data_IF_764590355830
#
_entry.id   IF_764590355830
#
_cell.length_a   1.000
_cell.length_b   1.000
_cell.length_c   1.000
_cell.angle_alpha   90.00
_cell.angle_beta   90.00
_cell.angle_gamma   90.00
#
_symmetry.space_group_name_H-M   'P 1'
#
loop_
_entity.id
_entity.type
_entity.pdbx_description
1 polymer ?
#
# COMPACT_ATOMS: atom_id res chain seq x y z
N UNK A 1 14.06 -17.54 -11.25
CA UNK A 1 12.88 -17.21 -10.39
C UNK A 1 13.36 -16.09 -9.35
N UNK A 2 12.61 -14.90 -8.89
CA UNK A 2 13.49 -13.87 -8.36
C UNK A 2 12.24 -13.63 -6.68
N UNK A 3 12.88 -13.27 -5.94
CA UNK A 3 12.51 -13.03 -4.58
C UNK A 3 11.54 -11.58 -4.56
N UNK A 4 10.65 -11.76 -4.03
CA UNK A 4 9.64 -10.78 -3.78
C UNK A 4 9.40 -10.31 -2.15
N UNK A 5 9.38 -8.88 -1.68
CA UNK A 5 9.28 -8.39 -0.20
C UNK A 5 7.78 -8.19 -0.16
N UNK A 6 7.09 -9.12 0.34
CA UNK A 6 5.55 -8.65 1.08
C UNK A 6 5.37 -7.39 1.23
N UNK A 7 6.21 -6.39 1.98
CA UNK A 7 6.23 -4.96 2.48
C UNK A 7 7.39 -4.56 1.49
N UNK A 8 7.65 -3.45 0.69
CA UNK A 8 8.55 -3.30 0.11
C UNK A 8 9.37 -2.69 0.88
N UNK A 9 10.56 -2.76 0.41
CA UNK A 9 11.94 -2.22 1.53
C UNK A 9 11.86 -1.31 1.56
N UNK A 10 11.46 -0.35 0.51
CA UNK A 10 11.76 0.84 1.08
C UNK A 10 10.59 1.62 2.17
N UNK A 11 9.89 0.70 2.55
CA UNK A 11 8.95 1.11 4.27
C UNK A 11 9.28 0.23 4.76
N UNK A 12 10.28 0.10 5.28
CA UNK A 12 11.62 -1.27 6.23
C UNK A 12 10.71 -2.36 6.21
N UNK A 13 10.05 -3.08 4.96
CA UNK A 13 9.46 -4.47 5.02
C UNK A 13 10.72 -5.60 5.16
N UNK A 14 10.86 -6.34 5.56
CA UNK A 14 11.99 -7.24 5.95
C UNK A 14 11.50 -8.88 5.37
N UNK A 15 10.13 -9.49 5.13
CA UNK A 15 9.79 -10.40 4.78
C UNK A 15 9.68 -10.91 3.36
N UNK A 16 10.09 -11.82 2.76
CA UNK A 16 10.59 -11.84 1.54
C UNK A 16 9.97 -13.27 1.31
N UNK A 17 9.11 -13.60 -0.03
CA UNK A 17 9.05 -14.86 0.07
C UNK A 17 9.68 -15.10 -1.44
N UNK A 18 10.41 -16.62 -0.92
CA UNK A 18 12.07 -16.90 -1.99
C UNK A 18 11.38 -17.50 -2.85
N UNK A 19 11.83 -16.76 -4.53
CA UNK A 19 11.67 -17.49 -5.44
C UNK A 19 10.09 -17.66 -5.67
N UNK A 20 9.92 -16.50 -5.89
CA UNK A 20 7.85 -16.20 -5.70
C UNK A 20 7.75 -15.66 -6.67
N UNK A 21 8.47 -14.69 -7.63
CA UNK A 21 7.94 -14.67 -9.27
C UNK A 21 9.07 -14.93 -10.34
N UNK A 22 9.20 -14.66 -11.63
CA UNK A 22 9.73 -14.95 -12.55
C UNK A 22 10.36 -13.07 -12.87
N UNK A 23 11.35 -13.49 -13.87
CA UNK A 23 11.87 -11.94 -13.87
C UNK A 23 10.84 -11.02 -14.59
N UNK A 24 10.15 -11.54 -15.74
CA UNK A 24 9.27 -10.33 -16.25
C UNK A 24 7.92 -9.98 -15.45
N UNK A 25 7.72 -10.56 -14.60
CA UNK A 25 6.77 -10.40 -13.24
C UNK A 25 7.42 -9.50 -11.88
N UNK A 26 8.31 -9.76 -11.70
CA UNK A 26 9.37 -8.87 -11.29
C UNK A 26 9.47 -7.57 -11.90
N UNK A 27 9.63 -7.23 -12.86
CA UNK A 27 9.89 -6.22 -13.25
C UNK A 27 8.88 -5.34 -13.70
N UNK A 28 7.56 -6.21 -13.84
CA UNK A 28 6.33 -5.71 -14.11
C UNK A 28 6.19 -4.84 -12.30
N UNK A 29 6.28 -5.75 -11.54
CA UNK A 29 5.77 -5.36 -10.02
C UNK A 29 6.80 -4.17 -9.16
N UNK A 30 8.39 -4.07 -10.09
CA UNK A 30 9.23 -3.30 -9.58
C UNK A 30 8.92 -1.85 -10.06
N UNK A 31 8.01 -1.61 -11.31
CA UNK A 31 7.68 -0.61 -12.09
C UNK A 31 6.59 0.28 -11.39
N UNK A 32 5.40 -0.46 -10.95
CA UNK A 32 4.71 0.51 -9.89
C UNK A 32 4.92 0.63 -8.75
N UNK A 33 5.90 -0.39 -8.15
CA UNK A 33 6.41 0.05 -6.48
C UNK A 33 7.45 1.60 -6.55
N UNK A 34 8.16 1.68 -8.08
CA UNK A 34 9.10 2.76 -8.41
C UNK A 34 8.24 3.85 -8.26
N UNK A 35 7.25 4.06 -9.32
CA UNK A 35 5.98 4.76 -8.99
C UNK A 35 5.29 5.58 -7.86
N UNK A 36 4.89 4.67 -6.96
CA UNK A 36 4.67 4.75 -5.50
C UNK A 36 6.23 5.23 -4.72
N UNK A 37 6.65 4.69 -4.74
CA UNK A 37 8.10 4.88 -4.08
C UNK A 37 8.60 6.52 -4.48
N UNK A 38 8.94 6.54 -5.77
CA UNK A 38 9.43 7.87 -6.54
C UNK A 38 8.58 9.24 -6.69
N UNK A 39 7.23 9.23 -7.02
CA UNK A 39 6.49 9.81 -7.96
C UNK A 39 5.82 10.34 -6.39
N UNK A 40 5.03 9.18 -5.82
CA UNK A 40 3.92 9.82 -4.96
C UNK A 40 4.62 10.21 -3.32
N UNK A 41 5.74 9.39 -3.22
CA UNK A 41 6.42 9.37 -1.81
C UNK A 41 7.96 9.91 -1.95
N UNK A 42 8.41 9.69 -3.13
CA UNK A 42 9.99 10.30 -2.80
C UNK A 42 10.32 11.19 -2.09
N UNK A 43 9.73 12.85 -1.74
CA UNK A 43 10.23 13.46 -0.86
C UNK A 43 9.99 13.36 0.79
N UNK A 44 8.77 12.30 1.02
CA UNK A 44 8.62 11.61 2.03
C UNK A 44 9.54 11.12 3.01
N UNK A 45 9.76 10.06 2.13
CA UNK A 45 10.99 9.43 1.96
C UNK A 45 12.16 9.38 2.39
N UNK A 46 12.57 10.78 1.23
CA UNK A 46 13.60 11.63 1.70
C UNK A 46 14.09 11.98 3.01
N UNK A 47 12.75 12.89 3.46
CA UNK A 47 12.63 13.26 4.88
C UNK A 47 12.64 12.58 6.20
N UNK A 48 11.86 11.20 6.04
CA UNK A 48 12.21 10.03 6.99
C UNK A 48 13.32 9.54 6.51
N UNK A 49 14.30 9.85 6.11
CA UNK A 49 15.54 8.56 5.50
C UNK A 49 14.71 7.27 5.89
N UNK A 50 14.19 7.04 4.72
CA UNK A 50 13.69 5.68 4.53
C UNK A 50 14.32 4.81 3.86
N UNK A 51 14.11 3.43 3.89
CA UNK A 51 15.71 2.39 3.27
C UNK A 51 15.80 2.93 1.66
N UNK A 52 17.42 2.78 1.50
CA UNK A 52 17.58 2.54 -0.10
C UNK A 52 18.63 2.16 -0.22
N UNK A 53 18.48 0.94 -1.16
CA UNK A 53 19.61 0.79 -1.59
C UNK A 53 21.13 1.11 -2.12
N UNK A 54 20.51 2.61 -2.47
CA UNK A 54 21.44 4.13 -2.75
C UNK A 54 22.04 4.88 -2.00
N UNK A 55 22.31 4.46 -1.01
CA UNK A 55 21.88 5.58 -0.13
C UNK A 55 23.04 6.90 -0.34
N UNK A 56 23.91 6.33 -1.34
CA UNK A 56 24.98 7.50 -1.81
C UNK A 56 24.41 8.76 -2.75
N UNK A 57 23.18 8.30 -3.71
CA UNK A 57 23.13 8.72 -4.18
C UNK A 57 21.24 9.47 -4.16
N UNK A 58 20.97 9.75 -2.53
CA UNK A 58 19.93 10.14 -2.15
C UNK A 58 20.35 11.03 -2.15
N UNK A 59 19.09 12.64 -2.52
CA UNK A 59 19.03 14.13 -2.32
C UNK A 59 18.83 14.28 -0.91
N UNK A 60 19.81 15.56 -0.94
CA UNK A 60 19.98 15.73 0.69
C UNK A 60 19.83 17.22 0.69
N UNK A 61 18.59 17.85 -0.07
CA UNK A 61 18.19 19.21 -0.12
C UNK A 61 17.18 19.10 -0.88
N UNK A 62 15.81 19.62 -1.04
CA UNK A 62 14.37 19.82 -1.84
C UNK A 62 14.25 21.78 -2.24
N UNK A 63 14.07 21.77 -3.46
CA UNK A 63 14.16 22.93 -3.62
C UNK A 63 12.37 23.60 -3.69
N UNK A 64 12.24 24.51 -3.00
CA UNK A 64 10.70 25.19 -2.54
C UNK A 64 10.36 25.99 -3.32
N UNK A 65 9.50 26.51 -4.19
CA UNK A 65 9.57 27.52 -5.37
C UNK A 65 8.35 28.01 -3.96
N UNK A 66 8.64 29.70 -3.97
CA UNK A 66 7.37 30.55 -3.16
C UNK A 66 6.14 30.10 -3.53
N UNK A 67 5.17 30.04 -3.57
CA UNK A 67 3.88 29.89 -3.72
C UNK A 67 3.06 31.22 -3.82
N UNK A 68 3.81 31.80 -3.24
CA UNK A 68 3.26 33.44 -3.53
C UNK A 68 3.67 34.42 -5.18
N UNK A 69 4.74 33.58 -5.67
CA UNK A 69 4.82 34.07 -6.92
C UNK A 69 6.05 35.03 -7.47
N UNK A 70 6.74 35.26 -5.88
CA UNK A 70 8.20 36.41 -6.51
C UNK A 70 9.10 35.00 -7.16
N UNK A 71 9.27 33.92 -7.00
CA UNK A 71 9.95 33.07 -8.01
C UNK A 71 11.55 33.14 -7.55
N UNK A 72 11.35 33.37 -6.27
CA UNK A 72 12.28 33.35 -4.87
C UNK A 72 12.42 31.29 -4.95
N UNK A 73 13.22 30.33 -5.07
CA UNK A 73 13.92 29.19 -4.67
C UNK A 73 14.46 29.29 -3.57
N UNK A 74 13.47 28.61 -2.60
CA UNK A 74 14.63 27.99 -1.56
C UNK A 74 15.13 26.63 -1.88
N UNK A 75 15.73 26.67 -1.13
CA UNK A 75 16.85 25.32 -1.00
C UNK A 75 16.77 24.73 0.57
N UNK A 76 16.21 23.98 0.62
CA UNK A 76 15.82 23.62 1.95
C UNK A 76 16.28 21.80 2.40
N UNK A 77 17.56 21.39 3.65
CA UNK A 77 17.44 20.28 4.04
C UNK A 77 16.49 19.79 3.87
N UNK A 78 16.52 17.96 3.39
CA UNK A 78 15.09 16.99 3.47
C UNK A 78 14.92 16.73 5.29
N UNK A 79 15.93 17.03 6.07
CA UNK A 79 16.07 16.43 7.28
C UNK A 79 14.75 17.34 8.17
N UNK A 80 15.04 19.07 7.53
CA UNK A 80 14.15 20.30 8.01
C UNK A 80 12.52 19.73 7.25
N UNK A 81 12.56 19.42 5.96
CA UNK A 81 11.52 19.10 5.17
C UNK A 81 10.54 18.57 5.80
N UNK A 82 9.06 18.63 5.90
CA UNK A 82 8.10 18.17 6.91
C UNK A 82 7.88 16.52 6.31
N UNK A 83 7.75 16.47 4.49
CA UNK A 83 7.96 15.39 4.39
C UNK A 83 6.33 14.76 4.16
N UNK A 84 5.21 15.07 3.46
CA UNK A 84 3.85 14.62 3.86
C UNK A 84 3.99 13.20 3.19
N UNK A 85 3.54 11.74 3.57
CA UNK A 85 3.00 10.88 3.16
C UNK A 85 1.77 10.98 2.70
N UNK A 86 1.46 10.99 1.06
CA UNK A 86 0.44 11.02 0.29
C UNK A 86 -0.57 9.55 0.53
N UNK A 87 -1.64 9.68 0.96
CA UNK A 87 -2.47 8.13 1.32
C UNK A 87 -3.98 8.70 -0.03
N UNK A 88 -4.64 7.77 -0.93
CA UNK A 88 -5.58 7.28 -1.49
C UNK A 88 -6.69 6.63 -0.35
N UNK A 89 -7.48 7.33 0.30
CA UNK A 89 -8.91 7.24 1.17
C UNK A 89 -10.01 6.91 -0.24
N UNK A 90 -10.43 5.62 0.40
CA UNK A 90 -11.29 4.94 -1.18
C UNK A 90 -12.90 4.51 -0.44
N UNK A 91 -13.52 3.71 -0.86
CA UNK A 91 -14.94 3.48 -0.72
C UNK A 91 -14.47 1.81 -0.86
N UNK A 92 -15.19 0.81 0.24
CA UNK A 92 -15.05 -0.49 -0.44
C UNK A 92 -14.65 -0.94 -1.88
N UNK A 93 -14.03 -1.94 -1.42
CA UNK A 93 -13.66 -2.83 -2.66
C UNK A 93 -15.44 -2.77 -4.16
N UNK A 94 -15.70 -2.42 -5.42
CA UNK A 94 -16.40 -2.75 -6.27
C UNK A 94 -17.14 -4.09 -6.23
N UNK A 95 -15.78 -5.05 -6.00
CA UNK A 95 -16.45 -6.74 -5.41
C UNK A 95 -16.66 -7.12 -4.34
N UNK A 96 -17.14 -6.15 -3.41
CA UNK A 96 -17.68 -6.28 -2.09
C UNK A 96 -19.21 -6.14 -2.47
N UNK A 97 -19.84 -5.39 -3.56
CA UNK A 97 -21.09 -4.90 -3.57
C UNK A 97 -21.47 -5.41 -4.80
N UNK A 98 -21.06 -7.18 -5.00
CA UNK A 98 -21.18 -7.50 -6.41
C UNK A 98 -21.48 -6.62 -7.84
N UNK A 99 -20.90 -5.52 -7.88
CA UNK A 99 -20.40 -4.93 -8.74
C UNK A 99 -19.84 -5.26 -9.89
N UNK A 100 -20.23 -5.19 -11.14
CA UNK A 100 -19.51 -5.24 -12.56
C UNK A 100 -17.99 -4.97 -12.41
N UNK A 101 -16.78 -5.88 -12.86
CA UNK A 101 -15.61 -5.30 -12.75
C UNK A 101 -14.91 -4.07 -13.81
N UNK A 102 -16.29 -3.87 -14.91
CA UNK A 102 -15.87 -3.00 -15.55
C UNK A 102 -16.46 -1.05 -14.30
N UNK A 103 -17.22 -1.51 -13.15
CA UNK A 103 -17.74 -0.24 -12.58
C UNK A 103 -16.61 0.07 -11.99
N UNK A 104 -15.92 0.98 -12.19
CA UNK A 104 -14.68 2.26 -11.81
C UNK A 104 -14.89 3.42 -10.32
N UNK A 105 -14.81 2.71 -9.39
CA UNK A 105 -15.15 3.70 -8.34
C UNK A 105 -13.61 4.76 -7.87
N UNK A 106 -12.58 4.46 -8.42
CA UNK A 106 -11.59 4.97 -8.65
C UNK A 106 -11.23 6.79 -8.59
N UNK A 107 -12.42 7.59 -9.13
CA UNK A 107 -13.02 9.04 -9.20
C UNK A 107 -13.38 9.01 -7.71
N UNK A 108 -14.10 8.38 -6.69
CA UNK A 108 -14.49 8.78 -5.32
C UNK A 108 -12.76 8.38 -4.50
N UNK A 109 -11.93 8.31 -5.18
CA UNK A 109 -10.57 8.05 -4.35
C UNK A 109 -10.25 9.51 -3.68
N UNK A 110 -10.02 10.16 -2.48
CA UNK A 110 -9.79 11.16 -2.02
C UNK A 110 -8.15 11.07 -1.33
N UNK A 111 -7.82 12.17 -1.77
CA UNK A 111 -5.66 12.17 -1.25
C UNK A 111 -5.56 12.77 0.39
N UNK A 112 -5.40 12.12 1.30
CA UNK A 112 -4.93 13.07 2.18
C UNK A 112 -2.98 12.95 2.50
N UNK A 113 -2.96 13.65 3.15
CA UNK A 113 -1.48 14.14 3.02
C UNK A 113 -1.19 13.53 5.00
N UNK A 114 -0.27 12.78 5.22
CA UNK A 114 0.06 12.23 6.60
C UNK A 114 0.98 13.02 7.04
N UNK A 115 1.65 14.02 7.91
CA UNK A 115 2.88 14.82 8.27
C UNK A 115 2.78 14.65 9.33
N UNK A 116 4.07 14.82 10.45
CA UNK A 116 4.45 14.98 11.51
C UNK A 116 4.04 16.39 11.46
N UNK A 117 3.14 16.59 12.47
CA UNK A 117 2.25 17.74 12.87
C UNK A 117 3.63 18.76 13.67
N UNK A 118 4.40 18.60 14.56
CA UNK A 118 5.66 19.32 15.58
C UNK A 118 6.41 19.48 14.22
N UNK A 119 7.17 18.71 12.91
CA UNK A 119 8.32 19.13 12.37
C UNK A 119 7.52 20.02 10.92
N UNK A 120 5.86 19.93 10.94
CA UNK A 120 5.61 20.93 9.97
C UNK A 120 5.70 22.23 10.38
N UNK A 121 4.36 22.16 12.27
CA UNK A 121 4.53 24.05 12.54
C UNK A 121 6.50 24.42 12.62
N UNK A 122 7.72 23.62 13.29
CA UNK A 122 9.08 23.80 13.27
C UNK A 122 9.50 24.29 12.33
N UNK A 123 8.71 24.08 10.75
CA UNK A 123 9.16 24.06 9.46
C UNK A 123 8.49 25.31 8.80
N UNK A 124 7.25 25.90 9.14
CA UNK A 124 6.65 26.81 9.04
C UNK A 124 6.99 28.17 10.08
N UNK A 125 7.63 27.99 10.96
CA UNK A 125 8.00 28.59 11.91
C UNK A 125 9.29 29.78 11.12
N UNK A 126 10.12 28.76 10.42
CA UNK A 126 11.40 29.34 10.02
C UNK A 126 11.23 29.77 8.38
N UNK A 127 10.25 28.71 7.91
CA UNK A 127 9.86 29.29 6.52
C UNK A 127 8.20 29.94 5.84
N UNK A 128 7.81 30.68 7.07
CA UNK A 128 6.65 31.00 6.43
C UNK A 128 6.07 31.05 5.38
N UNK A 129 4.73 30.56 5.29
CA UNK A 129 3.76 30.64 3.95
C UNK A 129 4.85 29.72 2.53
N UNK A 130 5.60 29.12 2.98
CA UNK A 130 6.40 28.30 1.66
C UNK A 130 6.38 26.61 1.86
N UNK A 131 4.95 26.06 2.55
CA UNK A 131 5.07 24.78 3.04
C UNK A 131 4.27 24.40 1.32
N UNK A 132 5.28 23.70 0.72
CA UNK A 132 4.61 23.53 -0.10
C UNK A 132 4.97 21.88 -0.93
N UNK A 133 4.08 20.56 -1.38
CA UNK A 133 4.07 19.83 -1.78
C UNK A 133 4.25 19.16 -3.26
N UNK A 134 4.73 18.39 -3.69
CA UNK A 134 4.66 17.90 -4.90
C UNK A 134 5.26 16.74 -5.10
N UNK A 135 4.43 16.08 -6.21
CA UNK A 135 3.81 14.64 -6.28
C UNK A 135 3.37 14.16 -7.48
N UNK A 136 3.40 13.46 -7.93
CA UNK A 136 2.69 12.86 -9.16
C UNK A 136 1.43 11.82 -8.80
N UNK A 137 0.06 12.06 -9.36
CA UNK A 137 -0.90 11.00 -8.92
C UNK A 137 -1.29 10.01 -9.55
N UNK A 138 -0.45 8.99 -8.70
CA UNK A 138 -0.15 7.25 -9.41
C UNK A 138 -1.15 6.72 -9.00
N UNK A 139 -2.71 6.35 -9.02
CA UNK A 139 -3.83 5.82 -8.91
C UNK A 139 -3.68 4.19 -9.06
N UNK A 140 -3.36 4.09 -10.13
CA UNK A 140 -3.89 2.71 -10.46
C UNK A 140 -2.37 2.03 -10.26
N UNK A 141 -0.82 2.61 -10.19
CA UNK A 141 0.02 1.74 -9.48
C UNK A 141 -0.18 1.84 -7.94
N UNK A 142 -0.52 2.94 -7.56
CA UNK A 142 -1.00 2.91 -5.53
C UNK A 142 -1.69 1.50 -5.29
N UNK A 143 -3.02 1.35 -6.20
CA UNK A 143 -3.98 0.07 -6.06
C UNK A 143 -3.34 -1.22 -5.87
N UNK A 144 -2.36 -1.32 -7.61
CA UNK A 144 -1.60 -2.59 -7.93
C UNK A 144 -0.69 -2.89 -6.78
N UNK A 145 0.25 -1.71 -6.23
CA UNK A 145 1.08 -2.06 -5.03
C UNK A 145 0.35 -2.38 -3.61
N UNK A 146 -0.57 -1.54 -3.19
CA UNK A 146 -1.52 -2.58 -2.29
C UNK A 146 -2.29 -3.87 -2.51
N UNK A 147 -2.84 -3.96 -4.22
CA UNK A 147 -3.03 -5.23 -4.41
C UNK A 147 -2.03 -6.44 -4.02
N UNK A 148 -0.84 -6.16 -4.58
CA UNK A 148 0.79 -7.12 -4.38
C UNK A 148 1.13 -7.52 -2.99
N UNK A 149 0.67 -6.07 -1.34
CA UNK A 149 1.17 -6.38 -0.66
C UNK A 149 -0.35 -7.72 0.17
N UNK A 150 -0.99 -7.17 -0.28
CA UNK A 150 -2.37 -8.17 -0.04
C UNK A 150 -2.29 -9.68 -0.47
N UNK A 151 -2.00 -9.57 -1.77
CA UNK A 151 -1.48 -10.91 -2.44
C UNK A 151 -0.04 -12.08 -1.91
N UNK A 152 0.81 -11.21 -1.53
CA UNK A 152 2.07 -12.07 -0.53
C UNK A 152 1.86 -12.09 0.81
N UNK A 153 1.28 -10.99 1.26
CA UNK A 153 0.48 -11.56 3.03
C UNK A 153 -0.84 -13.26 2.54
N UNK A 154 -1.62 -13.06 1.80
CA UNK A 154 -1.91 -14.25 2.02
C UNK A 154 -1.18 -15.05 1.73
N UNK A 155 -0.05 -15.51 0.79
CA UNK A 155 0.88 -16.04 0.82
C UNK A 155 1.74 -16.88 2.00
N UNK A 156 1.73 -15.83 3.41
CA UNK A 156 2.36 -16.20 4.40
C UNK A 156 1.56 -17.66 4.72
N UNK A 157 0.64 -17.82 4.82
CA UNK A 157 -0.84 -18.32 5.28
C UNK A 157 -1.06 -19.70 4.29
N UNK A 158 -1.01 -19.57 3.40
CA UNK A 158 -1.79 -20.33 1.93
C UNK A 158 -0.95 -20.54 0.96
N UNK A 159 -1.43 -21.75 0.30
CA UNK A 159 -0.06 -22.15 -1.00
C UNK A 159 -1.21 -21.18 -2.42
N UNK A 160 -0.56 -21.24 -3.47
CA UNK A 160 -1.04 -20.56 -4.80
C UNK A 160 -2.36 -21.38 -5.03
N UNK A 161 -1.94 -22.75 -4.79
CA UNK A 161 -3.15 -23.80 -5.15
C UNK A 161 -4.81 -24.10 -4.08
N UNK A 162 -4.26 -23.09 -3.13
CA UNK A 162 -5.48 -23.30 -1.96
C UNK A 162 -6.79 -22.45 -2.60
N UNK A 163 -6.66 -21.24 -3.44
CA UNK A 163 -7.74 -20.47 -4.01
C UNK A 163 -7.01 -19.89 -5.16
N UNK A 164 -8.13 -19.37 -5.83
CA UNK A 164 -8.59 -19.02 -7.33
C UNK A 164 -7.62 -17.57 -7.30
N UNK A 165 -7.01 -17.34 -7.52
CA UNK A 165 -6.30 -15.98 -7.86
C UNK A 165 -6.58 -14.53 -8.43
N UNK A 166 -7.92 -14.39 -7.80
CA UNK A 166 -8.47 -13.16 -8.20
C UNK A 166 -8.15 -11.64 -8.51
N UNK A 167 -7.04 -11.48 -7.37
CA UNK A 167 -6.07 -9.73 -7.46
C UNK A 167 -4.81 -10.29 -8.91
N UNK A 168 -4.68 -11.07 -9.23
CA UNK A 168 -3.28 -11.65 -10.06
C UNK A 168 -3.31 -10.52 -11.20
N UNK A 169 -4.88 -10.90 -12.61
CA UNK A 169 -4.64 -9.95 -13.53
C UNK A 169 -4.76 -7.80 -13.39
N UNK A 170 -5.13 -7.88 -12.17
CA UNK A 170 -5.12 -6.66 -11.88
C UNK A 170 -3.20 -6.01 -11.15
N UNK A 171 -2.63 -7.33 -10.50
CA UNK A 171 -1.03 -7.02 -10.23
C UNK A 171 -0.41 -7.00 -11.45
N UNK A 172 -0.77 -7.91 -12.31
CA UNK A 172 -0.16 -7.81 -13.64
C UNK A 172 -0.29 -6.74 -14.65
N UNK A 173 -1.54 -5.75 -14.51
CA UNK A 173 -1.92 -4.88 -15.13
C UNK A 173 -2.82 -4.98 -16.45
N UNK A 174 -2.81 -6.36 -16.80
CA UNK A 174 -4.16 -6.94 -17.12
C UNK A 174 -5.23 -6.71 -17.23
N UNK A 175 -5.56 -6.44 -16.20
CA UNK A 175 -7.10 -5.33 -15.87
C UNK A 175 -6.70 -4.17 -15.33
N UNK A 176 -7.51 -3.13 -15.46
CA UNK A 176 -7.02 -2.03 -15.19
C UNK A 176 -7.66 -1.06 -13.89
N UNK A 177 -8.95 -2.05 -13.78
CA UNK A 177 -10.30 -1.36 -12.51
C UNK A 177 -9.51 -1.69 -11.47
N UNK A 178 -8.19 -1.50 -10.61
CA UNK A 178 -7.92 -1.63 -9.26
C UNK A 178 -8.74 -1.24 -7.94
N UNK A 179 -9.49 -0.48 -8.69
CA UNK A 179 -10.66 -0.25 -7.24
C UNK A 179 -11.82 -0.88 -7.50
N UNK A 180 -11.81 -2.58 -8.27
CA UNK A 180 -13.01 -3.19 -8.25
C UNK A 180 -11.89 -4.51 -7.05
N UNK A 181 -11.08 -4.65 -6.89
CA UNK A 181 -10.29 -5.17 -5.75
C UNK A 181 -9.87 -4.46 -4.41
N UNK A 182 -9.45 -3.45 -4.45
CA UNK A 182 -9.11 -2.76 -3.51
C UNK A 182 -10.10 -1.82 -3.39
N UNK A 183 -10.37 -1.99 -1.51
CA UNK A 183 -11.27 -0.72 -1.13
C UNK A 183 -10.27 -0.24 0.46
N UNK A 184 -10.92 0.25 1.18
CA UNK A 184 -10.43 0.78 2.42
C UNK A 184 -11.35 0.40 3.51
N UNK A 185 -11.05 -0.53 4.40
CA UNK A 185 -12.08 -0.63 6.12
C UNK A 185 -12.41 0.80 6.42
N UNK A 186 -13.39 1.60 7.20
CA UNK A 186 -13.87 2.88 7.01
C UNK A 186 -13.37 2.98 8.84
N UNK A 187 -13.15 1.70 9.68
CA UNK A 187 -13.41 1.91 10.80
C UNK A 187 -11.77 1.57 11.67
N UNK A 188 -10.83 1.66 10.47
CA UNK A 188 -9.50 1.48 11.55
C UNK A 188 -8.62 2.68 11.05
N UNK A 189 -8.39 3.34 11.67
CA UNK A 189 -7.21 4.21 11.60
C UNK A 189 -6.54 4.74 12.94
N UNK A 190 -6.92 4.54 13.91
CA UNK A 190 -6.51 4.56 15.34
C UNK A 190 -4.96 4.29 15.18
N UNK A 191 -4.04 5.08 15.47
CA UNK A 191 -2.50 4.66 15.33
C UNK A 191 -2.03 3.82 16.64
N UNK A 192 -1.38 2.42 15.90
CA UNK A 192 -0.54 1.55 16.80
C UNK A 192 0.37 1.90 17.50
N UNK A 193 1.19 2.67 18.15
CA UNK A 193 2.45 2.66 18.74
C UNK A 193 3.09 1.16 18.20
N UNK A 194 4.13 1.98 17.65
CA UNK A 194 5.78 1.10 17.25
C UNK A 194 5.63 0.40 16.25
N UNK A 195 4.35 0.82 15.53
CA UNK A 195 4.13 -0.60 14.52
C UNK A 195 3.87 0.13 12.93
N UNK A 196 4.98 -0.17 12.13
CA UNK A 196 5.07 0.41 11.03
C UNK A 196 4.34 -0.12 10.23
N UNK A 197 3.96 -1.38 9.85
CA UNK A 197 2.99 -1.82 8.74
C UNK A 197 1.97 -3.00 9.84
N UNK A 198 1.06 -3.16 9.56
CA UNK A 198 -0.08 -4.25 9.94
C UNK A 198 -0.73 -4.80 8.97
N UNK A 199 -0.67 -5.95 8.79
CA UNK A 199 -1.39 -7.38 7.60
C UNK A 199 -1.93 -8.26 8.32
N UNK A 200 -2.82 -8.29 7.67
CA UNK A 200 -4.13 -9.62 8.14
C UNK A 200 -4.55 -10.27 6.94
N UNK A 201 -5.10 -11.81 6.76
CA UNK A 201 -5.54 -12.16 5.85
C UNK A 201 -7.23 -12.62 6.77
N UNK A 202 -8.18 -12.36 6.08
CA UNK A 202 -9.11 -12.70 7.06
C UNK A 202 -9.87 -13.59 5.18
N UNK A 203 -11.12 -14.20 5.83
CA UNK A 203 -11.90 -15.26 5.01
C UNK A 203 -13.43 -14.75 5.42
N UNK A 204 -13.99 -14.64 4.03
CA UNK A 204 -15.04 -13.77 4.04
C UNK A 204 -16.70 -14.63 3.02
N UNK A 205 -17.59 -15.30 3.83
CA UNK A 205 -18.35 -16.22 2.58
C UNK A 205 -19.03 -17.30 3.39
N UNK A 206 -19.39 -18.53 2.88
CA UNK A 206 -20.41 -19.31 3.70
C UNK A 206 -19.20 -20.81 3.65
N UNK A 207 -19.70 -21.98 4.35
CA UNK A 207 -18.92 -22.95 4.13
C UNK A 207 -18.19 -23.78 2.72
N UNK A 208 -19.47 -23.11 1.72
CA UNK A 208 -19.17 -23.51 0.41
C UNK A 208 -18.18 -22.76 -0.85
N UNK A 209 -18.26 -21.79 -0.54
CA UNK A 209 -17.70 -20.37 -1.17
C UNK A 209 -17.30 -19.32 -0.14
N UNK A 210 -16.03 -18.97 -0.62
CA UNK A 210 -15.70 -17.39 0.32
C UNK A 210 -14.43 -16.64 -0.91
N UNK A 211 -14.25 -15.56 -0.10
CA UNK A 211 -13.40 -14.59 -1.11
C UNK A 211 -11.93 -14.33 0.68
N UNK A 212 -10.70 -14.55 0.01
CA UNK A 212 -9.85 -14.32 0.74
C UNK A 212 -9.45 -12.88 0.70
N UNK A 213 -9.68 -12.80 1.91
CA UNK A 213 -9.38 -10.80 1.86
C UNK A 213 -7.98 -10.74 2.86
N UNK A 214 -7.35 -9.76 2.60
CA UNK A 214 -5.69 -9.08 3.01
C UNK A 214 -6.28 -7.55 3.50
N UNK A 215 -6.02 -7.69 4.30
CA UNK A 215 -6.04 -6.23 4.95
C UNK A 215 -4.54 -5.66 5.18
N UNK A 216 -4.37 -4.23 4.32
CA UNK A 216 -2.79 -3.71 4.66
C UNK A 216 -2.71 -2.04 5.04
N UNK A 217 -2.47 -1.95 6.19
CA UNK A 217 -2.14 -0.76 7.24
C UNK A 217 -0.45 -0.59 6.92
N UNK A 218 0.07 0.85 5.92
CA UNK A 218 1.19 1.18 6.12
C UNK A 218 1.00 2.47 6.88
N UNK A 219 2.40 2.61 7.75
CA UNK A 219 2.77 3.17 8.76
C UNK A 219 1.71 3.85 9.80
N UNK A 220 1.47 2.12 10.44
CA UNK A 220 0.23 1.83 11.43
C UNK A 220 0.56 2.72 12.62
N UNK A 221 1.48 3.06 12.57
CA UNK A 221 2.08 3.83 13.85
C UNK A 221 1.13 5.84 13.10
N UNK A 222 0.26 6.10 12.42
CA UNK A 222 -0.02 6.98 12.28
C UNK A 222 -1.45 6.65 11.52
N UNK A 223 -2.62 7.85 12.00
CA UNK A 223 -3.96 7.94 11.76
C UNK A 223 -3.83 7.36 9.56
N UNK A 224 -3.47 6.41 9.22
CA UNK A 224 -3.35 6.06 7.74
C UNK A 224 -4.30 4.91 7.59
N UNK A 225 -5.33 5.04 6.24
CA UNK A 225 -5.97 3.90 6.35
C UNK A 225 -5.58 2.42 6.28
N UNK A 226 -6.67 2.02 6.91
CA UNK A 226 -6.93 0.40 6.45
C UNK A 226 -7.24 -0.20 5.07
N UNK A 227 -6.48 -0.66 3.98
CA UNK A 227 -6.95 -0.58 2.68
C UNK A 227 -7.37 -2.68 3.20
N UNK A 228 -8.21 -2.86 2.41
CA UNK A 228 -8.52 -4.37 2.35
C UNK A 228 -8.32 -4.88 0.32
N UNK A 229 -7.80 -5.96 0.07
CA UNK A 229 -7.89 -6.67 -0.76
C UNK A 229 -8.47 -7.54 -1.22
N UNK A 230 -9.32 -8.06 -1.94
CA UNK A 230 -9.93 -9.12 -2.44
C UNK A 230 -8.77 -10.34 -3.48
N UNK A 231 -8.15 -10.54 -2.19
CA UNK A 231 -6.89 -12.11 -2.98
C UNK A 231 -7.41 -12.91 -4.17
N UNK A 232 -8.52 -13.36 -3.38
CA UNK A 232 -8.71 -14.64 -4.49
C UNK A 232 -10.57 -14.84 -3.82
N UNK A 233 -10.34 -16.23 -4.74
CA UNK A 233 -11.89 -16.72 -4.01
C UNK A 233 -11.66 -18.36 -3.94
N UNK A 234 -12.69 -19.09 -3.07
CA UNK A 234 -12.54 -20.44 -2.63
C UNK A 234 -13.77 -21.26 -3.04
N UNK A 235 -13.85 -22.19 -3.09
CA UNK A 235 -15.12 -22.90 -3.84
C UNK A 235 -15.00 -24.25 -2.99
N UNK A 236 -16.15 -25.01 -3.07
CA UNK A 236 -16.30 -26.38 -2.50
C UNK A 236 -16.12 -26.58 -0.90
N UNK A 237 -16.96 -27.19 -0.36
CA UNK A 237 -16.55 -27.42 1.39
C UNK A 237 -15.43 -27.80 1.80
N UNK A 238 -14.74 -28.64 0.95
CA UNK A 238 -13.24 -29.45 1.59
C UNK A 238 -12.08 -28.32 1.25
N UNK A 239 -11.95 -27.19 0.18
CA UNK A 239 -11.21 -26.45 0.08
C UNK A 239 -11.04 -25.36 0.86
N UNK A 240 -12.48 -25.16 0.92
CA UNK A 240 -12.79 -23.63 2.15
C UNK A 240 -12.25 -24.02 3.57
N UNK A 241 -13.03 -25.63 3.98
CA UNK A 241 -12.43 -26.36 5.50
C UNK A 241 -11.07 -25.96 5.45
N UNK A 242 -10.32 -26.83 4.16
CA UNK A 242 -8.84 -26.38 3.84
C UNK A 242 -7.96 -25.13 4.52
N UNK A 243 -8.48 -24.37 3.79
CA UNK A 243 -8.31 -22.83 3.87
C UNK A 243 -8.44 -22.26 5.29
N UNK A 244 -9.83 -22.42 5.71
CA UNK A 244 -10.41 -21.97 7.05
C UNK A 244 -8.94 -23.26 7.99
N UNK A 245 -8.90 -23.75 8.25
CA UNK A 245 -7.76 -24.73 8.91
C UNK A 245 -6.58 -23.73 8.45
N UNK A 246 -5.95 -24.10 7.27
CA UNK A 246 -4.41 -23.20 7.32
C UNK A 246 -4.44 -21.74 7.65
N UNK A 247 -5.36 -20.91 7.82
CA UNK A 247 -5.59 -19.28 8.68
C UNK A 247 -5.90 -19.64 10.17
N UNK A 248 -5.87 -21.05 10.79
CA UNK A 248 -6.22 -20.77 11.93
C UNK A 248 -7.51 -20.73 12.57
N UNK A 249 -8.60 -20.80 12.13
CA UNK A 249 -9.98 -20.77 11.93
C UNK A 249 -10.69 -21.85 13.85
N UNK A 250 -9.46 -23.03 13.32
CA UNK A 250 -10.00 -24.63 14.03
C UNK A 250 -9.06 -25.50 14.93
N UNK A 251 -7.99 -24.39 15.11
CA UNK A 251 -6.88 -25.00 16.40
C UNK A 251 -6.94 -24.23 17.76
N UNK A 252 -8.45 -23.90 17.80
CA UNK A 252 -8.75 -23.55 19.23
C UNK A 252 -9.10 -25.39 20.14
N UNK A 253 -7.94 -25.55 20.46
CA UNK A 253 -8.45 -26.68 21.52
C UNK A 253 -8.69 -25.65 22.72
N UNK A 254 -9.40 -26.24 23.42
CA UNK A 254 -10.22 -25.96 24.53
C UNK A 254 -8.33 -25.64 25.96
#
# INVERSE_FOLDING_TARGET
>A
MTDEHIVPYFLGGKHVLVKASCENCANITKKFEQDVARELWGDARNSYNAPSRRKKEKPTHISLSDPTGEGQIITVPYKEYPGGFVFYYMPQAGSFYDFPANVDLSHMWQLKVIADDERLKNFEQKHPKRTTIKFRHVPESFGRFIAKIGYCQALTLLSPEDFEPVCLPYIMGEEKNVSYIVGQNPDEDTPISDLGYKLSSLYHGTKFKGKIISEVRLLANNQTPTYHVVVGSVETEERVSNVLKKMGFFDQKP
#
